data_IF_552012072580
#
_entry.id   IF_552012072580
#
_cell.length_a   1.000
_cell.length_b   1.000
_cell.length_c   1.000
_cell.angle_alpha   90.00
_cell.angle_beta   90.00
_cell.angle_gamma   90.00
#
_symmetry.space_group_name_H-M   'P 1'
#
loop_
_entity.id
_entity.type
_entity.pdbx_description
1 polymer ?
#
# COMPACT_ATOMS: atom_id res chain seq x y z
N UNK A 1 -6.52 -22.35 -24.20
CA UNK A 1 -5.29 -21.14 -23.12
C UNK A 1 -6.03 -21.09 -22.30
N UNK A 2 -5.25 -21.37 -20.75
CA UNK A 2 -5.87 -20.91 -19.43
C UNK A 2 -6.41 -19.15 -19.58
N UNK A 3 -7.33 -19.16 -19.75
CA UNK A 3 -8.13 -17.65 -19.71
C UNK A 3 -7.48 -16.92 -18.14
N UNK A 4 -6.48 -16.03 -17.62
CA UNK A 4 -6.39 -15.71 -16.67
C UNK A 4 -7.10 -14.74 -16.82
N UNK A 5 -7.98 -14.59 -15.36
CA UNK A 5 -9.15 -14.40 -15.21
C UNK A 5 -8.45 -12.82 -14.57
N UNK A 6 -8.85 -11.11 -15.70
CA UNK A 6 -8.64 -10.05 -15.46
C UNK A 6 -10.12 -9.71 -14.62
N UNK A 7 -9.88 -8.42 -13.90
CA UNK A 7 -10.64 -8.12 -13.40
C UNK A 7 -10.80 -6.57 -13.77
N UNK A 8 -12.15 -5.83 -14.45
CA UNK A 8 -11.99 -4.09 -14.37
C UNK A 8 -12.75 -4.05 -13.24
N UNK A 9 -12.67 -2.77 -12.80
CA UNK A 9 -13.04 -1.72 -11.42
C UNK A 9 -14.00 -1.22 -11.75
N UNK A 10 -14.30 -0.54 -13.17
CA UNK A 10 -14.90 0.66 -13.28
C UNK A 10 -15.47 -0.30 -14.77
N UNK A 11 -16.56 0.72 -15.24
CA UNK A 11 -17.13 0.74 -16.75
C UNK A 11 -16.22 1.20 -17.63
N UNK A 12 -15.99 0.63 -19.00
CA UNK A 12 -15.38 1.13 -20.16
C UNK A 12 -16.11 0.83 -21.48
N UNK A 13 -16.16 1.88 -22.30
CA UNK A 13 -16.93 2.06 -23.21
C UNK A 13 -17.54 3.37 -23.22
N UNK A 14 -18.41 3.45 -23.52
CA UNK A 14 -19.51 4.66 -24.09
C UNK A 14 -19.79 5.55 -23.06
N UNK A 15 -20.32 7.09 -23.39
CA UNK A 15 -20.80 8.10 -23.01
C UNK A 15 -20.88 8.22 -21.57
N UNK A 16 -20.91 7.18 -20.67
CA UNK A 16 -21.30 7.28 -19.16
C UNK A 16 -20.31 6.11 -18.61
N UNK A 17 -19.20 5.35 -19.04
CA UNK A 17 -18.76 4.87 -18.76
C UNK A 17 -17.16 5.67 -17.87
N UNK A 18 -16.62 4.98 -17.08
CA UNK A 18 -15.69 5.53 -16.56
C UNK A 18 -14.05 5.81 -17.16
N UNK A 19 -14.17 4.86 -18.13
CA UNK A 19 -12.97 4.71 -18.73
C UNK A 19 -11.45 5.04 -18.32
N UNK A 20 -11.15 4.56 -17.29
CA UNK A 20 -9.92 4.39 -16.80
C UNK A 20 -8.78 3.63 -17.17
N UNK A 21 -7.76 3.96 -17.46
CA UNK A 21 -6.61 3.76 -18.20
C UNK A 21 -6.28 1.92 -18.07
N UNK A 22 -6.68 1.51 -16.58
CA UNK A 22 -6.01 0.55 -16.33
C UNK A 22 -7.48 -0.67 -17.16
N UNK A 23 -8.60 -0.53 -16.33
CA UNK A 23 -9.80 -0.99 -17.02
C UNK A 23 -9.45 -1.05 -18.63
N UNK A 24 -9.51 0.05 -19.23
CA UNK A 24 -9.44 -0.07 -20.70
C UNK A 24 -8.27 -0.84 -21.49
N UNK A 25 -7.26 -0.76 -20.57
CA UNK A 25 -6.07 -1.88 -20.99
C UNK A 25 -6.55 -3.48 -20.94
N UNK A 26 -6.86 -3.32 -19.75
CA UNK A 26 -7.55 -4.87 -20.06
C UNK A 26 -8.58 -5.49 -20.54
N UNK A 27 -9.83 -4.41 -21.19
CA UNK A 27 -10.80 -4.79 -22.13
C UNK A 27 -10.32 -4.64 -23.22
N UNK A 28 -9.23 -3.98 -23.70
CA UNK A 28 -8.72 -3.71 -24.82
C UNK A 28 -8.06 -5.02 -24.89
N UNK A 29 -7.00 -5.58 -24.18
CA UNK A 29 -6.33 -7.02 -24.18
C UNK A 29 -7.44 -8.14 -24.63
N UNK A 30 -8.65 -7.91 -23.85
CA UNK A 30 -9.52 -9.31 -23.67
C UNK A 30 -10.19 -8.86 -25.19
N UNK A 31 -10.51 -7.73 -25.41
CA UNK A 31 -10.73 -7.99 -26.95
C UNK A 31 -10.08 -8.10 -28.23
N UNK A 32 -8.64 -8.10 -27.80
CA UNK A 32 -7.58 -8.61 -28.68
C UNK A 32 -7.53 -9.99 -29.32
N UNK A 33 -7.76 -10.65 -27.95
CA UNK A 33 -7.95 -12.23 -27.72
C UNK A 33 -9.41 -12.48 -28.30
N UNK A 34 -10.40 -12.02 -28.39
CA UNK A 34 -11.46 -12.66 -29.08
C UNK A 34 -10.99 -11.90 -30.30
N UNK A 35 -10.02 -11.04 -30.58
CA UNK A 35 -9.78 -10.58 -32.39
C UNK A 35 -9.32 -12.27 -32.91
N UNK A 36 -8.46 -12.20 -31.99
CA UNK A 36 -7.66 -13.45 -32.75
C UNK A 36 -8.32 -14.74 -32.73
N UNK A 37 -9.18 -14.87 -31.89
CA UNK A 37 -10.23 -16.11 -31.60
C UNK A 37 -11.04 -16.51 -32.46
N UNK A 38 -11.66 -15.42 -32.88
CA UNK A 38 -13.00 -15.48 -33.70
C UNK A 38 -13.18 -14.24 -34.96
N UNK A 39 -12.97 -14.85 -36.16
CA UNK A 39 -12.95 -14.56 -37.33
C UNK A 39 -14.04 -13.44 -37.90
N UNK A 40 -15.23 -13.47 -37.42
CA UNK A 40 -16.51 -12.74 -37.57
C UNK A 40 -16.06 -11.66 -36.45
N UNK A 41 -16.04 -11.80 -35.09
CA UNK A 41 -15.32 -10.31 -34.62
C UNK A 41 -14.52 -9.58 -34.85
N UNK A 42 -13.40 -10.26 -35.84
CA UNK A 42 -12.15 -9.73 -36.18
C UNK A 42 -12.55 -8.78 -37.40
N UNK A 43 -13.25 -9.40 -38.76
CA UNK A 43 -13.76 -8.75 -39.13
C UNK A 43 -14.74 -7.52 -39.05
N UNK A 44 -15.46 -7.96 -38.01
CA UNK A 44 -16.20 -6.35 -37.21
C UNK A 44 -15.70 -5.55 -36.79
N UNK A 45 -14.89 -6.01 -35.97
CA UNK A 45 -14.07 -4.87 -35.53
C UNK A 45 -13.01 -3.96 -36.05
N UNK A 46 -13.05 -4.57 -37.15
CA UNK A 46 -12.65 -3.90 -38.06
C UNK A 46 -10.77 -3.69 -38.26
N UNK A 47 -10.28 -3.53 -37.14
CA UNK A 47 -8.86 -3.83 -36.74
C UNK A 47 -8.31 -4.02 -34.92
N UNK A 48 -6.87 -4.67 -34.74
CA UNK A 48 -6.61 -4.79 -34.02
C UNK A 48 -6.31 -3.57 -33.20
N UNK A 49 -6.57 -3.57 -31.20
CA UNK A 49 -6.42 -2.36 -31.22
C UNK A 49 -4.97 -2.42 -30.42
N UNK A 50 -4.47 -1.28 -30.34
CA UNK A 50 -3.06 -0.77 -29.72
C UNK A 50 -3.57 -0.81 -27.76
N UNK A 51 -2.66 -1.85 -27.07
CA UNK A 51 -3.68 -1.50 -25.63
C UNK A 51 -2.62 -0.78 -24.91
N UNK A 52 -3.55 0.52 -25.15
CA UNK A 52 -2.83 1.81 -24.59
C UNK A 52 -3.75 2.28 -23.78
N UNK A 53 -4.64 1.97 -22.65
CA UNK A 53 -5.56 2.52 -22.22
C UNK A 53 -6.21 3.42 -22.68
N UNK A 54 -6.75 4.11 -24.22
CA UNK A 54 -7.65 4.67 -24.38
C UNK A 54 -8.42 4.01 -24.98
N UNK A 55 -9.89 4.55 -24.60
CA UNK A 55 -10.64 4.48 -25.28
C UNK A 55 -11.43 5.23 -26.00
N UNK A 56 -10.91 5.15 -27.24
CA UNK A 56 -11.19 6.26 -28.08
C UNK A 56 -12.06 5.35 -28.97
N UNK A 57 -12.08 5.81 -30.09
CA UNK A 57 -13.79 5.47 -31.17
C UNK A 57 -13.12 3.73 -31.80
N UNK A 58 -12.16 3.11 -31.65
CA UNK A 58 -11.90 2.29 -31.73
C UNK A 58 -12.50 0.74 -30.97
N UNK A 59 -11.77 1.24 -29.86
CA UNK A 59 -12.30 0.31 -28.32
C UNK A 59 -13.56 0.49 -27.98
N UNK A 60 -14.33 1.50 -28.21
CA UNK A 60 -15.96 1.99 -28.21
C UNK A 60 -16.51 0.93 -29.70
N UNK A 61 -16.09 1.11 -30.83
CA UNK A 61 -16.49 0.43 -31.88
C UNK A 61 -16.43 -1.40 -31.73
N UNK A 62 -15.06 -1.54 -31.53
CA UNK A 62 -14.77 -2.94 -30.88
C UNK A 62 -15.67 -3.45 -29.98
N UNK A 63 -15.87 -3.00 -28.52
CA UNK A 63 -17.07 -3.10 -28.03
C UNK A 63 -18.20 -3.63 -28.28
N UNK A 64 -19.01 -2.60 -29.18
CA UNK A 64 -20.46 -2.53 -29.56
C UNK A 64 -20.22 -3.90 -30.80
N UNK A 65 -19.37 -4.10 -31.60
CA UNK A 65 -18.74 -5.36 -32.60
C UNK A 65 -18.85 -6.82 -31.87
N UNK A 66 -17.98 -6.76 -30.69
CA UNK A 66 -18.03 -7.84 -29.75
C UNK A 66 -19.65 -8.34 -28.80
N UNK A 67 -20.48 -7.00 -28.68
CA UNK A 67 -21.53 -7.36 -28.06
C UNK A 67 -22.45 -7.77 -29.37
N UNK A 68 -22.31 -7.35 -30.74
CA UNK A 68 -23.43 -7.67 -31.33
C UNK A 68 -23.06 -9.34 -32.28
N UNK A 69 -22.00 -9.21 -32.08
CA UNK A 69 -21.06 -10.40 -33.16
C UNK A 69 -20.80 -11.30 -32.21
N UNK A 70 -20.44 -11.32 -30.97
CA UNK A 70 -19.73 -12.76 -29.81
C UNK A 70 -21.24 -12.82 -29.21
N UNK A 71 -21.90 -11.77 -28.66
CA UNK A 71 -22.57 -11.99 -27.65
C UNK A 71 -24.60 -12.56 -28.84
N UNK A 72 -24.32 -12.23 -29.86
CA UNK A 72 -25.42 -12.32 -30.43
C UNK A 72 -26.43 -11.13 -30.00
N UNK A 73 -25.93 -10.19 -29.48
CA UNK A 73 -26.87 -8.98 -29.52
C UNK A 73 -27.41 -7.96 -30.41
N UNK A 74 -28.58 -7.50 -30.58
CA UNK A 74 -28.88 -6.32 -31.48
C UNK A 74 -28.56 -4.94 -31.21
N UNK A 75 -28.26 -4.68 -31.94
CA UNK A 75 -27.60 -3.29 -32.58
C UNK A 75 -28.42 -2.46 -31.29
N UNK A 76 -29.49 -2.10 -31.11
CA UNK A 76 -29.99 -1.56 -30.15
C UNK A 76 -29.73 -1.98 -28.36
N UNK A 77 -29.36 -3.29 -28.10
CA UNK A 77 -28.91 -3.42 -26.75
C UNK A 77 -27.35 -3.30 -26.92
N UNK A 78 -26.62 -3.53 -27.52
CA UNK A 78 -24.96 -3.07 -28.02
C UNK A 78 -24.61 -1.71 -27.73
N UNK A 79 -24.55 -1.49 -26.38
CA UNK A 79 -24.78 -0.11 -25.99
C UNK A 79 -23.12 0.25 -26.22
N UNK A 80 -22.28 -0.36 -26.22
CA UNK A 80 -21.00 0.04 -26.49
C UNK A 80 -20.27 0.01 -25.01
N UNK A 81 -21.01 -0.51 -23.86
CA UNK A 81 -20.58 -0.29 -22.48
C UNK A 81 -19.80 -1.95 -21.96
N UNK A 82 -18.90 -2.16 -20.85
CA UNK A 82 -18.74 -2.96 -20.33
C UNK A 82 -18.66 -2.71 -19.27
N UNK A 83 -19.43 -3.20 -18.19
CA UNK A 83 -19.84 -2.94 -16.46
C UNK A 83 -19.08 -4.32 -15.66
N UNK A 84 -18.23 -3.60 -14.80
CA UNK A 84 -17.95 -4.93 -13.77
C UNK A 84 -18.90 -6.04 -13.52
N UNK A 85 -18.42 -6.92 -13.66
CA UNK A 85 -19.33 -8.21 -13.35
C UNK A 85 -20.49 -8.54 -14.37
N UNK A 86 -21.03 -7.52 -15.18
CA UNK A 86 -21.89 -7.40 -16.34
C UNK A 86 -22.19 -8.53 -17.23
N UNK A 87 -22.93 -8.66 -18.29
CA UNK A 87 -23.34 -9.43 -19.30
C UNK A 87 -21.75 -9.58 -20.08
N UNK A 88 -21.90 -8.22 -21.20
CA UNK A 88 -20.36 -7.95 -21.76
C UNK A 88 -19.02 -8.58 -21.17
N UNK A 89 -18.72 -8.41 -19.26
CA UNK A 89 -17.66 -8.63 -18.96
C UNK A 89 -17.06 -9.85 -19.29
N UNK A 90 -18.76 -10.57 -18.46
CA UNK A 90 -18.89 -12.12 -18.43
C UNK A 90 -18.29 -13.10 -19.79
N UNK A 91 -18.79 -11.91 -20.81
CA UNK A 91 -18.88 -12.95 -22.10
C UNK A 91 -17.49 -12.76 -22.72
N UNK A 92 -16.44 -11.90 -21.94
CA UNK A 92 -15.41 -11.41 -22.52
C UNK A 92 -14.31 -11.99 -21.80
N UNK A 93 -14.66 -12.66 -20.68
CA UNK A 93 -14.20 -13.65 -20.12
C UNK A 93 -14.10 -15.16 -20.05
N UNK A 94 -14.92 -15.01 -21.06
CA UNK A 94 -15.10 -17.16 -21.02
C UNK A 94 -16.75 -17.44 -20.95
N UNK A 95 -17.23 -16.87 -20.82
CA UNK A 95 -18.49 -17.03 -19.97
C UNK A 95 -19.03 -17.48 -18.54
N UNK A 96 -17.36 -16.75 -17.91
CA UNK A 96 -17.67 -16.99 -16.36
C UNK A 96 -19.47 -16.98 -15.57
N UNK A 97 -19.57 -18.25 -14.98
CA UNK A 97 -21.01 -17.68 -14.26
C UNK A 97 -21.13 -16.51 -13.76
N UNK A 98 -22.44 -16.40 -13.64
CA UNK A 98 -23.31 -15.12 -12.88
C UNK A 98 -22.51 -15.30 -11.78
N UNK A 99 -21.63 -14.16 -10.78
CA UNK A 99 -20.93 -13.98 -9.76
C UNK A 99 -22.46 -13.95 -8.47
N UNK A 100 -23.39 -13.91 -9.01
CA UNK A 100 -24.43 -13.65 -7.88
C UNK A 100 -25.33 -15.28 -8.16
N UNK A 101 -24.69 -16.25 -8.59
CA UNK A 101 -25.24 -17.81 -8.75
C UNK A 101 -24.14 -18.57 -8.27
N UNK A 102 -22.51 -18.28 -8.08
CA UNK A 102 -21.63 -18.55 -7.59
C UNK A 102 -22.36 -18.90 -5.99
N UNK A 103 -22.79 -19.90 -5.85
CA UNK A 103 -23.20 -20.11 -4.23
C UNK A 103 -21.92 -20.41 -4.10
N UNK A 104 -20.59 -19.52 -2.93
CA UNK A 104 -19.93 -19.62 -2.19
C UNK A 104 -20.13 -21.09 -1.91
N UNK A 105 -18.79 -21.68 -2.75
CA UNK A 105 -18.19 -22.78 -1.90
C UNK A 105 -18.31 -22.84 -0.93
N UNK A 106 -18.80 -24.03 0.00
CA UNK A 106 -18.82 -23.94 1.49
C UNK A 106 -17.63 -23.79 1.60
N UNK A 107 -17.12 -22.89 2.35
CA UNK A 107 -15.96 -22.22 3.22
C UNK A 107 -15.76 -23.34 4.05
N UNK A 108 -14.52 -23.98 3.61
CA UNK A 108 -14.44 -25.43 4.71
C UNK A 108 -13.48 -24.41 5.49
N UNK A 109 -13.60 -25.45 6.55
CA UNK A 109 -12.77 -24.94 7.86
C UNK A 109 -11.46 -24.13 7.75
N UNK A 110 -10.99 -24.75 6.70
CA UNK A 110 -9.36 -24.37 6.33
C UNK A 110 -9.77 -23.37 5.40
N UNK A 111 -10.36 -23.21 4.78
CA UNK A 111 -10.66 -21.47 3.80
C UNK A 111 -10.90 -20.81 4.27
N UNK A 112 -12.00 -20.35 5.54
CA UNK A 112 -12.83 -19.63 6.04
C UNK A 112 -11.52 -19.55 7.27
N UNK A 113 -10.78 -20.60 7.65
CA UNK A 113 -9.34 -20.53 9.07
C UNK A 113 -8.64 -19.10 7.80
N UNK A 114 -8.37 -19.64 6.69
CA UNK A 114 -6.83 -18.92 5.85
C UNK A 114 -7.81 -17.45 5.41
N UNK A 115 -9.33 -17.00 4.93
CA UNK A 115 -9.35 -15.83 4.65
C UNK A 115 -9.78 -15.47 5.95
N UNK A 116 -10.65 -15.90 7.19
CA UNK A 116 -10.64 -15.71 8.26
C UNK A 116 -9.03 -14.57 9.21
N UNK A 117 -8.14 -15.29 8.13
CA UNK A 117 -6.78 -15.10 8.92
C UNK A 117 -6.18 -14.17 8.26
N UNK A 118 -6.23 -13.86 7.04
CA UNK A 118 -5.90 -13.12 6.02
C UNK A 118 -6.69 -11.50 5.84
N UNK A 119 -8.46 -11.79 6.13
CA UNK A 119 -9.41 -10.67 6.38
C UNK A 119 -8.89 -10.60 8.15
N UNK A 120 -8.59 -11.07 9.17
CA UNK A 120 -8.51 -10.46 10.49
C UNK A 120 -7.10 -10.50 10.44
N UNK A 121 -5.82 -10.71 9.91
CA UNK A 121 -4.41 -10.40 10.07
C UNK A 121 -4.20 -9.19 10.14
N UNK A 122 -5.02 -8.11 9.84
CA UNK A 122 -4.97 -6.70 10.59
C UNK A 122 -5.97 -6.76 12.12
N UNK A 123 -5.28 -7.10 13.09
CA UNK A 123 -5.81 -7.12 14.35
C UNK A 123 -5.81 -5.34 14.71
N UNK A 124 -6.61 -4.91 15.77
CA UNK A 124 -6.69 -2.98 15.88
C UNK A 124 -5.61 -2.40 15.87
N UNK A 125 -5.12 -1.94 14.82
CA UNK A 125 -3.34 -1.30 14.99
C UNK A 125 -3.87 0.08 15.99
N UNK A 126 -3.14 0.26 16.97
CA UNK A 126 -3.49 1.45 17.98
C UNK A 126 -2.86 2.40 16.90
N UNK A 127 -3.44 3.11 16.56
CA UNK A 127 -2.76 4.84 15.95
C UNK A 127 -2.57 5.50 17.16
N UNK A 128 -0.73 5.49 16.57
CA UNK A 128 -0.25 6.63 17.80
C UNK A 128 0.18 8.00 17.00
N UNK A 129 -0.02 8.85 17.67
CA UNK A 129 0.22 10.16 17.48
C UNK A 129 1.53 10.75 18.02
N UNK A 130 2.70 10.47 17.86
CA UNK A 130 4.22 11.29 18.20
C UNK A 130 4.20 12.45 19.28
N UNK A 131 3.21 13.51 18.91
CA UNK A 131 3.49 14.52 19.55
C UNK A 131 2.89 14.80 20.66
N UNK A 132 1.71 13.64 21.01
CA UNK A 132 1.44 13.48 22.64
C UNK A 132 2.18 12.53 23.28
N UNK A 133 3.84 12.49 22.92
CA UNK A 133 4.89 11.73 23.81
C UNK A 133 5.99 13.20 23.93
N UNK A 134 5.92 13.31 25.01
CA UNK A 134 6.83 14.47 25.22
C UNK A 134 8.28 13.59 25.34
N UNK A 135 8.18 12.72 26.11
CA UNK A 135 9.70 12.15 26.44
C UNK A 135 10.86 11.82 25.94
N UNK A 136 12.02 11.86 26.56
CA UNK A 136 13.29 12.12 25.73
C UNK A 136 13.49 10.48 25.02
N UNK A 137 14.15 10.64 23.60
CA UNK A 137 14.27 9.56 22.95
C UNK A 137 15.97 9.05 23.04
N UNK A 138 15.87 7.83 23.33
CA UNK A 138 17.34 7.06 23.38
C UNK A 138 17.13 7.59 25.22
N UNK A 139 18.63 7.56 25.29
CA UNK A 139 19.05 7.67 27.10
C UNK A 139 18.98 9.12 27.59
N UNK A 140 19.33 9.89 26.22
CA UNK A 140 19.21 11.66 26.72
C UNK A 140 20.48 12.35 25.43
N UNK A 141 19.11 11.97 24.58
CA UNK A 141 19.98 12.28 23.27
C UNK A 141 19.47 13.44 22.67
N UNK A 142 20.90 14.30 22.93
CA UNK A 142 20.35 16.28 22.26
C UNK A 142 20.75 15.74 20.98
N UNK A 143 20.69 16.78 19.80
CA UNK A 143 20.67 17.13 18.43
C UNK A 143 21.50 18.66 18.00
N UNK A 144 22.09 18.93 17.58
CA UNK A 144 22.50 19.95 16.64
C UNK A 144 21.67 20.97 16.20
N UNK A 145 20.70 21.02 17.24
CA UNK A 145 19.21 22.07 17.19
C UNK A 145 19.74 23.01 16.70
N UNK A 146 21.09 23.60 16.74
CA UNK A 146 21.45 25.58 16.49
C UNK A 146 21.79 25.60 15.53
N UNK A 147 22.35 24.06 15.02
CA UNK A 147 23.21 23.92 13.23
C UNK A 147 24.44 24.46 13.85
N UNK A 148 24.92 24.39 14.89
CA UNK A 148 26.64 25.10 15.31
C UNK A 148 27.60 24.22 14.53
N UNK A 149 27.04 22.83 14.04
CA UNK A 149 28.29 22.04 13.57
C UNK A 149 28.78 21.42 14.78
N UNK A 150 28.10 21.41 16.04
CA UNK A 150 28.27 19.75 17.30
C UNK A 150 27.46 19.60 18.68
N UNK A 151 26.85 19.54 19.29
CA UNK A 151 26.26 19.30 20.18
C UNK A 151 26.59 20.64 21.18
N UNK A 152 25.96 21.22 22.13
CA UNK A 152 26.47 22.07 22.82
C UNK A 152 24.90 22.46 23.89
N UNK A 153 25.43 23.37 24.86
CA UNK A 153 23.89 23.40 26.26
C UNK A 153 22.83 23.98 25.89
N UNK A 154 23.25 24.47 24.64
CA UNK A 154 21.97 24.93 24.12
C UNK A 154 21.57 24.31 23.18
N UNK A 155 21.76 23.03 23.15
CA UNK A 155 20.88 22.02 21.96
C UNK A 155 20.00 21.21 23.01
N UNK A 156 18.46 21.51 21.98
CA UNK A 156 17.34 20.59 22.54
C UNK A 156 17.54 19.39 22.49
N UNK A 157 16.84 18.46 23.60
CA UNK A 157 16.68 16.71 23.57
C UNK A 157 16.23 16.69 22.73
N UNK A 158 16.57 15.48 22.12
CA UNK A 158 15.40 14.67 20.87
C UNK A 158 14.30 13.83 22.33
N UNK A 159 12.69 13.94 21.31
CA UNK A 159 11.77 13.86 21.92
C UNK A 159 11.67 12.54 20.83
N UNK A 160 10.34 11.93 21.43
CA UNK A 160 9.47 11.04 21.04
C UNK A 160 8.25 12.06 19.91
N UNK A 161 8.21 12.61 20.46
CA UNK A 161 7.38 14.26 19.94
C UNK A 161 7.78 14.90 18.70
N UNK A 162 9.14 14.96 18.85
CA UNK A 162 10.35 15.64 17.95
C UNK A 162 10.60 14.90 16.38
N UNK A 163 10.98 13.60 17.33
CA UNK A 163 12.16 12.86 16.18
C UNK A 163 11.68 11.55 17.03
N UNK A 164 10.39 10.55 16.88
CA UNK A 164 9.99 9.36 17.38
C UNK A 164 8.92 9.52 16.05
N UNK A 165 9.19 9.37 14.62
CA UNK A 165 8.25 8.37 14.31
C UNK A 165 8.77 7.43 13.38
N UNK A 166 9.96 7.13 13.69
CA UNK A 166 10.49 5.39 13.67
C UNK A 166 9.90 4.45 15.02
N UNK A 167 10.35 5.22 15.80
CA UNK A 167 9.66 4.69 16.90
C UNK A 167 7.94 4.18 17.17
N UNK A 168 7.24 5.23 16.56
CA UNK A 168 5.79 5.16 16.85
C UNK A 168 5.18 4.35 15.46
N UNK A 169 6.20 4.23 14.43
CA UNK A 169 6.32 3.38 13.44
C UNK A 169 6.09 1.96 13.57
N UNK A 170 7.44 1.75 14.40
CA UNK A 170 7.56 -0.12 14.61
C UNK A 170 6.45 0.18 15.82
N UNK A 171 6.16 1.04 16.89
CA UNK A 171 4.98 0.60 18.12
C UNK A 171 3.92 0.16 17.03
N UNK A 172 3.51 0.65 16.67
CA UNK A 172 2.15 0.59 15.48
C UNK A 172 2.33 -0.70 15.18
N UNK A 173 3.27 -1.14 14.54
CA UNK A 173 3.56 -2.78 13.42
C UNK A 173 3.48 -3.39 14.77
N UNK A 174 4.16 -3.29 16.17
CA UNK A 174 4.00 -4.38 17.35
C UNK A 174 2.85 -4.68 17.48
N UNK A 175 1.97 -3.73 17.90
CA UNK A 175 1.08 -3.75 17.93
C UNK A 175 0.08 -4.80 17.09
N UNK A 176 0.09 -4.22 16.43
CA UNK A 176 -0.82 -5.32 14.88
C UNK A 176 -0.47 -6.26 14.72
N UNK A 177 1.19 -6.99 14.65
CA UNK A 177 1.24 -7.88 14.72
C UNK A 177 1.10 -9.03 16.21
N UNK A 178 1.57 -8.44 17.49
CA UNK A 178 1.40 -9.10 18.41
C UNK A 178 -0.45 -9.31 18.92
N UNK A 179 -1.15 -8.49 18.43
CA UNK A 179 -2.90 -8.89 18.67
C UNK A 179 -3.08 -10.41 18.00
N UNK A 180 -2.31 -10.89 17.46
CA UNK A 180 -2.20 -12.11 16.69
C UNK A 180 -1.75 -13.45 17.42
N UNK A 181 -0.84 -12.87 18.26
CA UNK A 181 -0.32 -14.20 19.62
C UNK A 181 -1.18 -14.01 20.57
N UNK A 182 -1.38 -15.02 21.45
CA UNK A 182 -2.76 -15.60 22.08
C UNK A 182 -2.10 -15.20 23.79
N UNK A 183 -0.98 -14.27 23.36
CA UNK A 183 -0.53 -13.65 24.84
C UNK A 183 0.88 -12.63 24.98
N UNK A 184 1.27 -12.25 25.61
CA UNK A 184 2.24 -11.17 25.79
C UNK A 184 3.30 -10.66 24.37
N UNK A 185 3.22 -9.99 23.88
CA UNK A 185 3.99 -9.43 22.96
C UNK A 185 4.69 -7.85 22.68
N UNK A 186 5.81 -7.22 22.92
CA UNK A 186 6.84 -8.34 23.04
C UNK A 186 6.70 -8.82 24.42
N UNK A 187 7.81 -9.60 25.11
CA UNK A 187 7.52 -10.62 26.14
C UNK A 187 7.30 -9.63 27.30
N UNK A 188 5.87 -10.40 27.96
CA UNK A 188 5.39 -9.27 29.15
C UNK A 188 4.78 -8.00 29.22
N UNK A 189 4.61 -8.33 27.56
CA UNK A 189 3.74 -6.65 27.27
C UNK A 189 2.17 -6.93 26.38
N UNK A 190 1.04 -6.86 27.21
CA UNK A 190 0.31 -6.96 26.07
C UNK A 190 0.03 -5.64 24.78
N UNK A 191 0.01 -6.17 23.67
CA UNK A 191 -0.36 -5.56 22.85
C UNK A 191 -1.03 -4.67 23.06
N UNK A 192 -2.03 -4.40 23.56
CA UNK A 192 -2.77 -2.79 23.80
C UNK A 192 -2.00 -2.21 24.96
N UNK A 193 -1.41 -2.83 25.51
CA UNK A 193 -0.37 -1.54 26.80
C UNK A 193 1.03 -0.99 25.81
N UNK A 194 1.21 -1.82 24.70
CA UNK A 194 2.59 -1.00 24.14
C UNK A 194 2.33 0.13 23.37
N UNK A 195 2.83 0.93 24.38
CA UNK A 195 2.28 2.34 24.04
C UNK A 195 3.72 2.51 23.46
N UNK A 196 4.14 4.12 22.80
CA UNK A 196 5.27 4.56 22.42
C UNK A 196 6.04 4.73 23.84
N UNK A 197 6.02 5.04 24.79
CA UNK A 197 6.60 4.91 25.91
C UNK A 197 7.09 3.58 26.39
N UNK A 198 6.40 3.12 26.34
CA UNK A 198 7.07 1.71 26.42
C UNK A 198 7.93 0.84 25.67
N UNK A 199 7.69 0.88 24.47
CA UNK A 199 8.49 0.93 23.42
C UNK A 199 9.86 1.41 23.39
N UNK A 200 9.76 3.00 23.95
CA UNK A 200 10.83 3.63 23.97
C UNK A 200 11.93 3.00 25.29
N UNK A 201 11.31 2.45 25.72
CA UNK A 201 12.33 2.00 26.75
C UNK A 201 13.18 0.49 26.52
N UNK A 202 11.76 -0.40 26.49
CA UNK A 202 11.93 -1.22 25.87
C UNK A 202 13.64 -1.21 24.67
N UNK A 203 13.35 -0.66 23.78
CA UNK A 203 14.62 -0.11 22.31
C UNK A 203 15.63 0.74 23.65
N UNK A 204 15.44 0.86 24.55
CA UNK A 204 16.53 1.64 25.20
C UNK A 204 17.26 0.61 25.69
N UNK A 205 16.54 -0.31 25.97
CA UNK A 205 17.51 -1.73 27.27
C UNK A 205 17.68 -2.33 26.15
N UNK A 206 17.36 -2.47 25.02
CA UNK A 206 18.19 -3.16 23.35
C UNK A 206 19.15 -2.69 23.14
N UNK A 207 19.35 -1.10 23.37
CA UNK A 207 20.32 -0.50 23.07
C UNK A 207 20.48 -0.55 21.46
N UNK A 208 19.11 -0.19 21.08
CA UNK A 208 18.22 0.29 19.60
C UNK A 208 18.83 1.55 19.52
N UNK A 209 19.16 2.50 20.00
CA UNK A 209 19.74 4.17 19.83
C UNK A 209 21.30 4.22 19.37
N UNK A 210 21.86 5.39 18.62
CA UNK A 210 22.93 6.11 18.77
C UNK A 210 22.23 7.21 18.84
N UNK A 211 22.63 8.36 19.90
CA UNK A 211 21.96 8.86 19.69
C UNK A 211 20.64 8.82 19.94
N UNK A 212 19.97 10.12 18.44
CA UNK A 212 18.44 9.57 18.82
C UNK A 212 18.10 9.11 17.50
N UNK A 213 19.16 8.68 16.92
CA UNK A 213 18.98 7.77 15.61
C UNK A 213 18.63 6.48 16.36
N UNK A 214 17.60 5.79 15.50
CA UNK A 214 16.82 3.92 15.74
C UNK A 214 17.45 3.13 15.32
N UNK A 215 18.12 2.29 15.12
CA UNK A 215 18.54 1.30 14.76
C UNK A 215 17.10 0.28 14.63
N UNK A 216 17.09 0.23 13.26
CA UNK A 216 15.47 -0.35 13.00
C UNK A 216 15.88 -1.81 13.48
N UNK A 217 16.56 -2.58 13.02
CA UNK A 217 16.71 -4.15 12.86
C UNK A 217 16.73 -4.28 15.02
N UNK A 218 17.54 -3.59 14.99
CA UNK A 218 17.90 -3.79 16.53
C UNK A 218 16.10 -3.32 17.24
N UNK A 219 15.92 -2.63 16.85
CA UNK A 219 14.40 -1.85 17.93
C UNK A 219 13.15 -2.98 16.85
N UNK A 220 13.25 -3.34 15.88
CA UNK A 220 12.23 -4.11 15.40
C UNK A 220 12.25 -5.79 16.16
N UNK A 221 13.68 -6.25 16.29
CA UNK A 221 13.90 -7.51 17.16
C UNK A 221 13.62 -7.06 18.76
N UNK A 222 13.67 -6.01 19.31
CA UNK A 222 13.41 -5.95 20.68
C UNK A 222 12.20 -5.75 20.72
N UNK A 223 10.88 -5.67 19.71
CA UNK A 223 9.72 -5.47 19.47
C UNK A 223 8.94 -6.82 19.35
N UNK A 224 9.70 -8.18 19.60
CA UNK A 224 9.58 -9.59 19.08
C UNK A 224 9.08 -9.43 17.42
N UNK A 225 9.57 -8.58 16.74
CA UNK A 225 9.25 -8.62 14.65
C UNK A 225 11.01 -8.82 14.33
N UNK A 226 10.10 -9.77 12.91
CA UNK A 226 11.54 -9.79 12.24
C UNK A 226 11.21 -8.72 11.11
N UNK A 227 12.34 -8.05 10.65
CA UNK A 227 12.43 -6.62 9.78
C UNK A 227 13.35 -7.06 8.82
N UNK A 228 13.03 -6.90 7.63
CA UNK A 228 14.03 -6.70 6.65
C UNK A 228 13.70 -5.70 5.62
N UNK A 229 14.77 -5.26 5.59
CA UNK A 229 15.66 -3.74 5.06
C UNK A 229 15.76 -3.73 3.38
N UNK A 230 14.79 -2.86 2.85
CA UNK A 230 15.25 -2.65 1.04
C UNK A 230 15.51 -0.91 1.05
N UNK A 231 16.42 -0.69 0.53
CA UNK A 231 16.97 0.47 -0.30
C UNK A 231 17.80 1.24 1.26
N UNK A 232 18.41 0.58 1.95
CA UNK A 232 18.92 1.24 2.99
C UNK A 232 20.76 1.34 2.66
N UNK A 233 21.25 0.37 2.67
CA UNK A 233 22.36 0.31 2.28
C UNK A 233 22.98 0.07 1.01
N UNK A 234 21.72 -0.40 0.03
CA UNK A 234 21.84 -0.88 -1.62
C UNK A 234 20.91 -0.33 -2.47
N UNK A 235 20.54 -0.22 -3.69
CA UNK A 235 19.80 0.24 -4.13
C UNK A 235 18.47 -0.78 -3.98
N UNK A 236 17.16 -0.38 -4.02
CA UNK A 236 15.71 -0.96 -4.25
C UNK A 236 15.97 -1.79 -5.18
N UNK A 237 15.36 -3.03 -5.06
CA UNK A 237 15.49 -4.02 -5.73
C UNK A 237 14.14 -3.54 -7.28
N UNK A 238 14.38 -4.06 -8.40
CA UNK A 238 13.46 -3.27 -9.47
C UNK A 238 12.12 -4.35 -9.15
N UNK A 239 11.79 -5.13 -8.40
CA UNK A 239 10.68 -5.75 -7.74
C UNK A 239 10.17 -5.29 -6.51
N UNK A 240 10.59 -4.33 -6.14
CA UNK A 240 10.72 -3.53 -4.84
C UNK A 240 8.78 -3.02 -4.34
N UNK A 241 8.21 -2.76 -4.92
CA UNK A 241 6.78 -2.47 -5.57
C UNK A 241 5.75 -4.32 -4.77
N UNK A 242 6.42 -5.18 -5.58
CA UNK A 242 5.54 -6.37 -5.30
C UNK A 242 6.11 -7.15 -4.54
N UNK A 243 7.29 -6.90 -3.71
CA UNK A 243 7.66 -7.56 -2.43
C UNK A 243 6.64 -6.51 -1.50
N UNK A 244 6.81 -5.13 -1.40
CA UNK A 244 5.74 -4.17 -0.25
C UNK A 244 4.09 -4.90 -0.25
N UNK A 245 3.58 -4.70 -1.72
CA UNK A 245 1.98 -5.24 -1.90
C UNK A 245 2.26 -6.78 -1.76
N UNK A 246 2.75 -7.26 -1.70
CA UNK A 246 2.82 -9.09 -1.25
C UNK A 246 2.74 -9.28 0.34
N UNK A 247 3.70 -8.69 0.92
CA UNK A 247 3.98 -8.37 2.66
C UNK A 247 2.53 -8.04 3.01
N UNK A 248 2.14 -6.88 2.39
CA UNK A 248 1.03 -6.34 3.07
C UNK A 248 -0.24 -7.20 2.37
N UNK A 249 -0.11 -7.72 1.59
CA UNK A 249 -1.29 -8.94 1.04
C UNK A 249 -1.65 -9.96 1.73
N UNK A 250 -0.11 -10.31 2.53
CA UNK A 250 0.08 -11.58 3.53
C UNK A 250 -0.34 -10.64 5.08
N UNK A 251 -1.24 -9.98 5.04
CA UNK A 251 -1.40 -9.26 6.56
C UNK A 251 -0.56 -8.94 7.19
N UNK A 252 0.63 -8.12 6.39
CA UNK A 252 2.30 -8.14 7.36
C UNK A 252 2.40 -6.25 7.43
N UNK A 253 2.39 -5.80 8.51
CA UNK A 253 3.03 -4.08 8.29
C UNK A 253 4.35 -3.74 7.55
N UNK A 254 4.26 -3.07 7.32
CA UNK A 254 5.44 -2.12 6.38
C UNK A 254 5.59 -1.09 6.69
N UNK A 255 7.07 -1.17 7.57
CA UNK A 255 7.56 0.73 7.68
C UNK A 255 7.77 1.19 6.12
N UNK A 256 7.71 2.37 6.16
CA UNK A 256 7.91 3.45 5.01
C UNK A 256 8.39 4.34 5.09
N UNK A 257 9.98 4.41 4.87
CA UNK A 257 10.37 5.91 4.77
C UNK A 257 10.37 6.73 3.65
N UNK A 258 9.81 7.70 3.76
CA UNK A 258 9.15 8.63 2.91
C UNK A 258 10.10 10.20 3.48
N UNK A 259 10.34 10.43 2.18
CA UNK A 259 11.28 11.66 2.15
C UNK A 259 9.73 12.79 1.65
N UNK A 260 10.37 13.82 2.34
CA UNK A 260 8.56 15.07 1.81
C UNK A 260 9.52 16.39 1.65
N UNK A 261 11.24 16.90 1.88
CA UNK A 261 11.76 17.82 1.70
C UNK A 261 12.97 17.44 0.60
N UNK A 262 12.48 16.32 -0.12
CA UNK A 262 13.43 16.69 -1.24
C UNK A 262 15.00 16.09 -1.21
N UNK A 263 15.07 15.44 -0.12
CA UNK A 263 16.31 14.67 0.74
C UNK A 263 15.85 13.46 0.31
N UNK A 264 16.92 12.89 -0.95
CA UNK A 264 17.28 11.40 -0.81
C UNK A 264 17.25 10.16 -0.06
N UNK A 265 17.59 10.91 1.33
CA UNK A 265 17.84 9.83 2.38
C UNK A 265 16.99 9.70 2.87
N UNK A 266 15.60 10.49 3.15
CA UNK A 266 14.45 9.96 3.76
C UNK A 266 14.20 11.28 4.87
N UNK A 267 13.16 11.49 5.05
CA UNK A 267 12.29 12.27 6.45
C UNK A 267 11.43 12.05 7.67
N UNK A 268 10.89 10.60 7.04
CA UNK A 268 10.02 10.49 8.00
C UNK A 268 9.51 8.92 7.73
N UNK A 269 9.19 8.56 8.43
CA UNK A 269 8.50 7.06 8.90
C UNK A 269 7.19 6.98 8.97
N UNK A 270 6.06 6.03 7.96
CA UNK A 270 5.14 5.99 8.17
C UNK A 270 4.52 4.39 8.52
N UNK A 271 3.31 4.13 8.67
CA UNK A 271 3.12 2.43 8.50
C UNK A 271 2.35 2.43 7.55
N UNK A 272 2.89 1.21 6.48
CA UNK A 272 1.78 0.85 5.65
C UNK A 272 1.21 -0.31 6.34
N UNK A 273 -0.21 -0.35 6.57
CA UNK A 273 -0.35 -1.31 7.22
C UNK A 273 -2.15 -2.41 6.53
N UNK A 274 -2.29 -2.20 5.25
CA UNK A 274 -2.45 -2.94 4.32
C UNK A 274 -2.29 -2.64 2.63
N UNK A 275 -2.21 -3.51 2.13
CA UNK A 275 -2.70 -3.49 0.50
C UNK A 275 -4.49 -2.80 0.43
N UNK A 276 -4.75 -1.66 -0.61
CA UNK A 276 -6.02 -1.81 -1.11
C UNK A 276 -5.61 -1.84 -2.14
N UNK A 277 -6.68 -1.70 -2.75
CA UNK A 277 -7.34 -2.00 -4.37
C UNK A 277 -7.88 -0.67 -4.94
N UNK A 278 -7.61 0.56 -4.03
CA UNK A 278 -8.93 1.69 -4.47
C UNK A 278 -8.54 2.40 -5.78
N UNK A 279 -9.24 3.27 -6.50
CA UNK A 279 -8.75 3.58 -7.66
C UNK A 279 -6.96 4.78 -7.21
N UNK A 280 -7.69 5.56 -6.49
CA UNK A 280 -6.58 6.65 -6.13
C UNK A 280 -4.79 5.48 -5.44
N UNK A 281 -5.50 4.53 -4.98
CA UNK A 281 -4.46 3.87 -3.92
C UNK A 281 -4.15 2.56 -3.81
N UNK A 282 -2.76 2.32 -3.61
CA UNK A 282 -2.42 0.63 -3.82
C UNK A 282 -2.45 0.65 -1.98
N UNK A 283 -1.52 1.08 -1.36
CA UNK A 283 -1.63 0.99 -0.08
C UNK A 283 -2.28 1.97 0.82
N UNK A 284 -3.16 1.05 1.97
CA UNK A 284 -3.06 2.18 3.34
C UNK A 284 -2.20 2.12 4.34
N UNK A 285 -1.84 3.79 5.37
CA UNK A 285 -1.13 3.46 5.69
C UNK A 285 -1.46 4.84 7.11
N UNK A 286 -0.50 4.85 8.11
CA UNK A 286 -0.62 5.84 9.30
C UNK A 286 0.01 6.43 9.19
N UNK A 287 0.09 7.63 9.13
CA UNK A 287 1.38 8.95 10.09
C UNK A 287 1.48 9.18 10.87
N UNK A 288 2.40 8.70 11.72
CA UNK A 288 2.21 9.08 13.06
C UNK A 288 2.72 10.42 13.56
N UNK A 289 2.81 11.18 12.46
CA UNK A 289 2.71 12.99 12.75
C UNK A 289 1.33 13.53 13.28
N UNK A 290 0.41 13.07 12.73
CA UNK A 290 -0.70 13.60 12.90
C UNK A 290 -1.63 11.80 13.98
N UNK A 291 -1.23 11.08 13.68
CA UNK A 291 -1.63 9.66 14.16
C UNK A 291 -2.99 9.35 12.79
N UNK A 292 -3.23 10.19 11.60
CA UNK A 292 -4.44 10.06 10.72
C UNK A 292 -3.91 8.99 9.48
N UNK A 293 -4.89 8.61 9.00
CA UNK A 293 -4.90 7.47 7.81
C UNK A 293 -4.68 8.31 6.58
N UNK A 294 -3.64 7.83 5.91
CA UNK A 294 -3.32 8.54 4.61
C UNK A 294 -3.11 7.15 3.48
N UNK A 295 -2.97 7.41 2.17
CA UNK A 295 -3.01 6.39 1.16
C UNK A 295 -1.69 6.85 0.47
N UNK A 296 -1.06 5.55 -0.10
CA UNK A 296 0.23 5.62 -1.06
C UNK A 296 -0.53 4.67 -2.37
N UNK A 297 0.15 5.42 -3.66
CA UNK A 297 -0.29 5.37 -5.13
C UNK A 297 0.91 4.90 -5.80
N UNK A 298 1.04 3.88 -7.04
CA UNK A 298 2.27 3.60 -7.86
C UNK A 298 1.96 5.02 -8.69
N UNK A 299 0.98 5.57 -8.96
CA UNK A 299 0.95 6.83 -9.63
C UNK A 299 1.03 7.87 -9.27
N UNK A 300 2.19 8.18 -10.18
CA UNK A 300 3.55 9.31 -9.56
C UNK A 300 2.63 10.86 -10.52
N UNK A 301 1.72 10.84 -11.45
CA UNK A 301 1.05 11.55 -11.56
C UNK A 301 0.03 12.99 -10.18
N UNK A 302 0.12 12.06 -9.34
CA UNK A 302 -0.26 12.93 -8.36
C UNK A 302 0.48 13.23 -7.28
N UNK A 303 1.80 13.70 -7.88
CA UNK A 303 3.52 13.99 -7.37
C UNK A 303 3.56 14.57 -8.01
N UNK A 304 3.43 16.51 -7.62
CA UNK A 304 4.27 17.64 -8.39
C UNK A 304 5.61 17.39 -8.20
N UNK A 305 5.88 17.09 -6.96
CA UNK A 305 7.10 17.20 -6.54
C UNK A 305 8.12 16.01 -7.62
N UNK A 306 7.48 14.63 -7.68
CA UNK A 306 8.19 13.82 -8.19
C UNK A 306 8.37 14.70 -10.11
N UNK A 307 6.98 14.65 -10.61
CA UNK A 307 6.90 15.18 -11.92
C UNK A 307 8.05 16.61 -12.06
N UNK A 308 8.62 17.12 -11.40
CA UNK A 308 9.60 18.06 -11.11
C UNK A 308 10.94 17.87 -11.13
N UNK A 309 11.18 16.77 -10.76
CA UNK A 309 12.80 15.98 -10.58
C UNK A 309 13.24 15.66 -11.55
N UNK A 310 14.35 15.86 -11.99
CA UNK A 310 15.40 15.10 -12.95
C UNK A 310 15.05 13.66 -12.93
N UNK A 311 15.53 13.13 -13.89
CA UNK A 311 15.42 11.81 -14.09
C UNK A 311 16.48 10.82 -13.44
N UNK A 312 17.42 11.75 -13.08
CA UNK A 312 18.73 11.02 -12.48
C UNK A 312 18.38 11.31 -10.82
N UNK A 313 17.40 12.18 -10.95
CA UNK A 313 17.20 12.44 -9.28
C UNK A 313 15.68 11.70 -8.91
N UNK A 314 14.67 11.35 -9.72
CA UNK A 314 13.75 10.35 -9.64
C UNK A 314 13.83 9.63 -9.10
N UNK A 315 13.51 9.14 -7.55
CA UNK A 315 13.57 8.34 -6.76
C UNK A 315 12.09 7.94 -5.87
N UNK A 316 11.58 7.10 -6.55
CA UNK A 316 10.83 6.67 -5.31
C UNK A 316 9.61 5.10 -5.66
N UNK A 317 9.36 4.45 -5.19
CA UNK A 317 8.19 3.31 -5.52
C UNK A 317 6.58 4.03 -5.49
N UNK A 318 6.72 4.64 -4.49
CA UNK A 318 5.07 5.20 -4.07
C UNK A 318 5.00 6.52 -3.69
N UNK A 319 3.55 7.01 -3.99
CA UNK A 319 3.25 8.27 -3.71
C UNK A 319 2.49 8.63 -2.73
N UNK A 320 2.59 9.50 -2.37
CA UNK A 320 1.66 9.43 -1.26
C UNK A 320 0.71 10.18 -1.72
N UNK A 321 -0.57 9.84 -0.38
CA UNK A 321 -1.76 10.69 -0.77
C UNK A 321 -3.02 11.02 0.28
N UNK A 322 -3.12 11.96 0.61
CA UNK A 322 -3.57 11.91 2.07
C UNK A 322 -5.44 11.35 1.81
N UNK A 323 -5.77 11.44 3.45
CA UNK A 323 -6.91 11.03 2.86
C UNK A 323 -8.17 12.17 3.50
N UNK A 324 -9.44 12.46 2.90
CA UNK A 324 -10.13 13.36 3.01
C UNK A 324 -11.02 12.95 4.80
N UNK A 325 -11.51 14.05 5.32
CA UNK A 325 -11.70 14.07 6.86
C UNK A 325 -10.98 13.05 7.72
N UNK A 326 -9.66 13.26 7.64
CA UNK A 326 -8.63 12.52 8.98
C UNK A 326 -8.54 13.62 9.93
N UNK A 327 -7.87 12.96 10.65
CA UNK A 327 -7.49 13.61 11.99
C UNK A 327 -5.97 14.16 11.88
N UNK A 328 -5.31 14.68 10.74
CA UNK A 328 -4.29 15.40 10.21
C UNK A 328 -5.37 16.90 9.73
N UNK A 329 -4.04 17.66 10.34
CA UNK A 329 -4.38 19.29 10.14
C UNK A 329 -4.10 19.51 8.55
N UNK A 330 -4.80 20.36 7.40
CA UNK A 330 -4.72 20.68 6.55
C UNK A 330 -3.19 20.76 6.06
N UNK A 331 -2.44 21.79 6.88
CA UNK A 331 -0.85 21.62 6.67
C UNK A 331 -0.15 20.24 6.56
N UNK A 332 -0.31 19.46 7.28
CA UNK A 332 -0.05 18.39 7.17
C UNK A 332 -0.42 16.98 6.42
N UNK A 333 -1.68 17.58 5.90
CA UNK A 333 -2.23 16.95 4.38
C UNK A 333 -1.92 17.26 3.37
N UNK A 334 -1.57 18.61 3.69
CA UNK A 334 -0.72 18.95 2.38
C UNK A 334 0.81 18.45 1.74
N UNK A 335 1.63 17.98 3.03
CA UNK A 335 2.53 17.15 3.05
C UNK A 335 2.66 16.38 2.50
N UNK A 336 1.32 14.96 2.82
CA UNK A 336 1.34 14.12 2.64
C UNK A 336 1.30 13.68 1.39
N UNK A 337 0.64 14.66 0.43
CA UNK A 337 1.58 14.88 -1.21
C UNK A 337 2.93 14.69 -1.88
N UNK A 338 3.46 15.68 -1.03
CA UNK A 338 5.20 15.07 -1.03
C UNK A 338 5.50 14.16 -0.82
N UNK A 339 4.75 12.92 -0.31
CA UNK A 339 5.41 11.90 0.53
C UNK A 339 5.74 11.00 -0.77
N UNK A 340 7.12 10.44 -0.85
CA UNK A 340 7.85 9.31 -1.65
C UNK A 340 8.70 8.56 -1.20
N UNK A 341 7.85 7.05 -0.85
CA UNK A 341 8.62 5.90 -0.37
C UNK A 341 9.59 5.81 -1.15
N UNK A 342 11.45 6.12 -0.62
CA UNK A 342 12.60 5.85 -1.15
C UNK A 342 12.93 4.86 -0.40
N UNK A 343 12.78 3.93 0.80
CA UNK A 343 12.87 2.76 1.20
C UNK A 343 12.18 2.10 1.99
N UNK A 344 11.89 0.97 2.63
CA UNK A 344 10.78 0.23 3.43
C UNK A 344 11.47 -0.49 4.62
N UNK A 345 10.99 -1.07 5.20
CA UNK A 345 11.17 -2.32 6.21
C UNK A 345 9.85 -3.19 6.43
N UNK A 346 10.21 -4.45 5.36
CA UNK A 346 8.90 -5.17 6.16
C UNK A 346 9.03 -6.57 7.32
N UNK A 347 7.42 -5.94 7.88
CA UNK A 347 7.43 -6.61 9.56
C UNK A 347 7.27 -7.72 9.63
N UNK A 348 7.08 -9.14 10.42
CA UNK A 348 6.71 -9.80 10.16
C UNK A 348 6.42 -10.33 12.05
N UNK A 349 6.06 -11.31 12.24
CA UNK A 349 6.35 -11.97 13.86
C UNK A 349 7.50 -12.87 13.39
N UNK A 350 8.46 -12.93 14.64
CA UNK A 350 9.61 -14.20 14.21
C UNK A 350 8.66 -15.84 14.64
N UNK A 351 8.43 -16.26 13.96
CA UNK A 351 7.70 -17.64 13.94
C UNK A 351 8.93 -18.72 14.58
N UNK A 352 7.86 -18.91 15.67
CA UNK A 352 8.76 -19.80 16.95
C UNK A 352 9.07 -19.22 18.60
N UNK A 353 8.85 -18.22 18.66
CA UNK A 353 9.34 -17.49 20.07
C UNK A 353 7.83 -18.34 21.19
N UNK A 354 7.27 -18.96 21.10
CA UNK A 354 6.17 -19.79 21.93
C UNK A 354 7.08 -20.69 22.58
N UNK A 355 8.16 -20.66 23.20
CA UNK A 355 9.32 -21.15 24.07
C UNK A 355 10.76 -20.45 24.02
N UNK A 356 10.78 -20.13 25.18
CA UNK A 356 12.06 -19.77 25.56
C UNK A 356 12.34 -18.25 25.25
N UNK A 357 12.23 -17.04 25.80
CA UNK A 357 13.02 -16.68 27.51
C UNK A 357 11.77 -15.54 28.66
#
# INVERSE_FOLDING_TARGET
>A
MPYTIMSIKFSVGDSDAYNFYNDVVVAQGLLNDHYYANAAFASAAGQLLTVDGDCGALTKSAIRSFQTVVMGKSPHWADGRIDPGGQTWRALNGNLPSVANISPAPLDTSTSGAVGSSLGNSGDYSAFRQGNYSSHLGTSSQYDSNKSGGIDAGDKFSTIASHGCCLCTLTMAATAIGSRVPSYWPEGVTPKSLTPLVANTICKNAGAFSGYSLNMQTAANALGMAGTHYGFTSAMPGNAVDILLGHLAGGNPVALHVDYKKGGSGDHWVLGTRKINDFEGDVEAIDPASGGRMKFTRMDVFNTRYAAQSDTEKKGILFGLPTNGGSASPSRREKQYDYIVVRFMTLRSVAGTSGVY
#
